data_IF_334965183970
#
_entry.id   IF_334965183970
#
_cell.length_a   1.000
_cell.length_b   1.000
_cell.length_c   1.000
_cell.angle_alpha   90.00
_cell.angle_beta   90.00
_cell.angle_gamma   90.00
#
_symmetry.space_group_name_H-M   'P 1'
#
loop_
_entity.id
_entity.type
_entity.pdbx_description
1 polymer ?
#
# COMPACT_ATOMS: atom_id res chain seq x y z
N UNK A 1 -34.86 19.00 22.52
CA UNK A 1 -34.48 17.88 23.44
C UNK A 1 -33.18 18.75 23.53
N UNK A 2 -32.72 18.61 25.32
CA UNK A 2 -32.03 19.29 25.79
C UNK A 2 -31.17 17.99 26.56
N UNK A 3 -29.83 18.03 25.40
CA UNK A 3 -28.41 16.71 25.94
C UNK A 3 -28.16 16.95 27.26
N UNK A 4 -27.81 18.20 27.56
CA UNK A 4 -27.39 18.41 28.85
C UNK A 4 -27.92 17.89 29.96
N UNK A 5 -29.45 18.15 30.10
CA UNK A 5 -29.99 17.91 31.04
C UNK A 5 -30.51 16.58 31.36
N UNK A 6 -30.34 15.67 30.45
CA UNK A 6 -30.32 14.14 30.30
C UNK A 6 -29.13 13.61 30.77
N UNK A 7 -27.82 14.09 30.34
CA UNK A 7 -26.64 13.69 30.66
C UNK A 7 -26.22 14.13 32.41
N UNK A 8 -27.09 15.24 32.59
CA UNK A 8 -26.89 15.73 34.22
C UNK A 8 -27.98 14.40 35.05
N UNK A 9 -29.05 14.72 34.42
CA UNK A 9 -30.09 13.64 35.43
C UNK A 9 -29.58 11.97 35.29
N UNK A 10 -28.69 11.32 34.05
CA UNK A 10 -28.25 10.17 34.08
C UNK A 10 -26.51 9.86 34.50
N UNK A 11 -26.13 10.07 35.80
CA UNK A 11 -24.43 10.01 35.56
C UNK A 11 -23.70 8.96 35.55
N UNK A 12 -24.66 7.61 35.99
CA UNK A 12 -23.94 6.21 35.94
C UNK A 12 -24.46 5.97 34.49
N UNK A 13 -25.53 6.29 33.37
CA UNK A 13 -25.63 5.98 31.43
C UNK A 13 -24.14 6.94 30.89
N UNK A 14 -23.84 7.46 31.56
CA UNK A 14 -22.64 8.30 30.56
C UNK A 14 -21.35 8.07 30.76
N UNK A 15 -21.17 7.48 32.55
CA UNK A 15 -20.53 7.11 33.18
C UNK A 15 -19.85 5.43 32.13
N UNK A 16 -20.81 4.76 32.24
CA UNK A 16 -20.97 3.57 31.10
C UNK A 16 -20.66 4.05 30.04
N UNK A 17 -20.93 4.60 29.27
CA UNK A 17 -20.99 5.14 27.54
C UNK A 17 -19.41 5.48 27.55
N UNK A 18 -18.91 6.60 28.44
CA UNK A 18 -17.44 7.00 28.41
C UNK A 18 -16.76 5.51 28.67
N UNK A 19 -16.68 5.24 29.35
CA UNK A 19 -16.13 4.01 29.87
C UNK A 19 -16.07 2.98 28.80
N UNK A 20 -17.09 2.67 28.00
CA UNK A 20 -17.08 1.73 26.97
C UNK A 20 -16.37 2.32 25.81
N UNK A 21 -16.32 3.81 25.48
CA UNK A 21 -15.62 4.38 24.45
C UNK A 21 -14.42 4.68 24.66
N UNK A 22 -13.91 4.87 25.75
CA UNK A 22 -12.23 4.81 26.25
C UNK A 22 -11.46 3.12 26.30
N UNK A 23 -12.30 2.32 26.54
CA UNK A 23 -12.27 0.72 26.63
C UNK A 23 -11.71 0.28 24.97
N UNK A 24 -13.17 0.47 24.23
CA UNK A 24 -13.17 0.57 22.70
C UNK A 24 -11.68 1.37 22.59
N UNK A 25 -11.43 2.48 22.33
CA UNK A 25 -10.68 3.21 21.57
C UNK A 25 -9.27 3.11 22.25
N UNK A 26 -8.91 2.29 23.42
CA UNK A 26 -7.69 2.27 24.27
C UNK A 26 -7.29 0.96 22.96
N UNK A 27 -8.35 -0.22 22.98
CA UNK A 27 -8.59 -1.82 22.20
C UNK A 27 -7.59 -1.31 20.68
N UNK A 28 -8.65 -0.72 20.29
CA UNK A 28 -8.33 0.31 18.48
C UNK A 28 -7.22 0.78 18.46
N UNK A 29 -6.18 1.53 19.51
CA UNK A 29 -5.06 1.86 19.49
C UNK A 29 -3.63 0.89 19.45
N UNK A 30 -4.19 -0.25 20.37
CA UNK A 30 -3.46 -1.43 20.41
C UNK A 30 -3.43 -2.54 18.93
N UNK A 31 -4.50 -2.45 18.67
CA UNK A 31 -4.76 -3.18 17.47
C UNK A 31 -4.30 -2.36 16.06
N UNK A 32 -3.91 -0.84 15.89
CA UNK A 32 -2.96 -0.22 14.51
C UNK A 32 -2.18 -0.57 14.73
N UNK A 33 -2.06 -1.95 13.27
CA UNK A 33 -1.01 -2.80 12.70
C UNK A 33 -0.10 -0.90 12.19
N UNK A 34 0.64 -0.66 12.52
CA UNK A 34 1.71 0.13 12.41
C UNK A 34 2.72 -0.37 11.18
N UNK A 35 2.39 -0.65 10.00
CA UNK A 35 3.64 -1.19 8.92
C UNK A 35 4.81 -0.41 9.64
N UNK A 36 5.91 -0.73 9.72
CA UNK A 36 6.94 0.01 9.86
C UNK A 36 7.59 0.05 7.98
N UNK A 37 7.54 -1.30 7.49
CA UNK A 37 7.81 -1.20 6.81
C UNK A 37 6.45 -1.45 5.55
N UNK A 38 5.73 -0.45 5.20
CA UNK A 38 4.68 -0.29 4.10
C UNK A 38 5.64 -1.21 2.82
N UNK A 39 4.68 -2.10 2.10
CA UNK A 39 5.71 -2.86 1.23
C UNK A 39 5.28 -1.63 -0.06
N UNK A 40 6.33 -0.85 -0.48
CA UNK A 40 6.44 0.19 -1.44
C UNK A 40 6.65 -1.31 -3.04
N UNK A 41 5.55 -1.32 -3.01
CA UNK A 41 5.24 -1.96 -4.05
C UNK A 41 6.02 -0.99 -5.28
N UNK A 42 6.86 -0.91 -5.53
CA UNK A 42 7.36 0.02 -6.83
C UNK A 42 6.81 -0.86 -8.43
N UNK A 43 5.98 -0.71 -9.23
CA UNK A 43 6.09 -1.49 -10.25
C UNK A 43 6.69 -1.54 -11.34
N UNK A 44 8.08 -2.43 -11.04
CA UNK A 44 9.10 -2.49 -12.00
C UNK A 44 9.13 -3.71 -12.44
N UNK A 45 9.31 -4.14 -13.96
CA UNK A 45 9.15 -5.24 -14.39
C UNK A 45 10.45 -5.22 -15.04
N UNK A 46 11.45 -6.55 -14.69
CA UNK A 46 12.65 -6.91 -15.06
C UNK A 46 12.45 -7.96 -16.25
N UNK A 47 13.00 -7.90 -17.54
CA UNK A 47 12.62 -8.82 -18.34
C UNK A 47 14.69 -8.93 -18.76
N UNK A 48 14.49 -10.59 -18.81
CA UNK A 48 16.46 -11.26 -18.72
C UNK A 48 16.29 -12.04 -19.86
N UNK A 49 17.08 -11.91 -21.18
CA UNK A 49 16.89 -12.69 -22.21
C UNK A 49 18.44 -13.42 -21.90
N UNK A 50 18.35 -14.80 -21.89
CA UNK A 50 20.03 -15.53 -21.91
C UNK A 50 20.07 -15.97 -23.32
N UNK A 51 21.42 -15.60 -24.22
CA UNK A 51 21.78 -16.09 -25.56
C UNK A 51 23.21 -16.09 -25.42
N UNK A 52 23.49 -17.48 -25.58
CA UNK A 52 24.56 -18.13 -25.50
C UNK A 52 25.39 -17.98 -26.95
N UNK A 53 26.60 -17.77 -26.84
CA UNK A 53 27.53 -17.83 -28.04
C UNK A 53 27.65 -16.75 -29.21
N UNK A 54 26.89 -15.51 -28.43
CA UNK A 54 26.64 -14.75 -29.66
C UNK A 54 27.88 -13.33 -29.03
N UNK A 55 28.04 -12.69 -30.11
CA UNK A 55 28.79 -11.13 -29.87
C UNK A 55 27.96 -10.35 -29.23
N UNK A 56 28.40 -9.34 -28.02
CA UNK A 56 27.65 -8.74 -27.45
C UNK A 56 26.70 -7.74 -28.01
N UNK A 57 27.77 -7.03 -29.03
CA UNK A 57 26.33 -6.16 -30.34
C UNK A 57 25.32 -7.04 -31.17
N UNK A 58 25.69 -8.32 -31.36
CA UNK A 58 24.62 -8.97 -31.99
C UNK A 58 23.60 -9.17 -30.71
N UNK A 59 23.67 -9.76 -29.88
CA UNK A 59 22.94 -9.63 -29.10
C UNK A 59 22.09 -8.41 -28.54
N UNK A 60 22.57 -6.97 -28.83
CA UNK A 60 21.69 -5.51 -28.09
C UNK A 60 20.92 -5.68 -29.81
N UNK A 61 21.32 -6.07 -30.88
CA UNK A 61 20.88 -5.68 -31.99
C UNK A 61 19.76 -6.62 -32.21
N UNK A 62 19.84 -7.78 -31.96
CA UNK A 62 18.96 -8.76 -32.65
C UNK A 62 17.75 -9.11 -31.03
N UNK A 63 18.11 -8.78 -30.26
CA UNK A 63 16.84 -9.03 -28.93
C UNK A 63 16.71 -7.90 -28.24
N UNK A 64 17.94 -7.46 -27.68
CA UNK A 64 17.60 -5.92 -27.19
C UNK A 64 16.74 -4.95 -27.42
N UNK A 65 17.52 -4.49 -28.65
CA UNK A 65 16.78 -3.82 -29.63
C UNK A 65 15.04 -3.84 -30.13
N UNK A 66 14.90 -5.55 -30.06
CA UNK A 66 13.69 -5.75 -30.88
C UNK A 66 12.69 -5.79 -29.44
N UNK A 67 13.65 -6.33 -28.29
CA UNK A 67 12.25 -6.28 -27.28
C UNK A 67 11.78 -4.68 -26.72
N UNK A 68 13.07 -3.75 -26.98
CA UNK A 68 12.67 -2.24 -26.90
C UNK A 68 11.59 -2.03 -27.70
N UNK A 69 11.74 -2.06 -28.73
CA UNK A 69 10.95 -1.86 -30.09
C UNK A 69 9.59 -1.93 -29.80
N UNK A 70 9.36 -3.45 -29.11
CA UNK A 70 8.11 -4.26 -28.93
C UNK A 70 6.97 -3.49 -27.64
N UNK A 71 7.82 -3.57 -26.56
CA UNK A 71 7.92 -2.65 -25.11
C UNK A 71 7.75 -1.55 -24.66
N UNK A 72 7.88 -0.50 -26.12
CA UNK A 72 8.33 0.80 -25.92
C UNK A 72 6.66 0.87 -26.47
N UNK A 73 5.91 0.41 -27.39
CA UNK A 73 4.65 0.89 -27.85
C UNK A 73 3.72 0.63 -26.27
N UNK A 74 3.82 -0.08 -25.62
CA UNK A 74 2.68 0.19 -24.02
C UNK A 74 3.17 1.32 -23.25
N UNK A 75 2.16 1.63 -23.53
CA UNK A 75 1.46 3.31 -22.89
C UNK A 75 2.11 3.15 -21.19
N UNK A 76 2.55 4.17 -20.60
CA UNK A 76 2.97 3.88 -19.48
C UNK A 76 3.82 3.19 -18.26
N UNK A 77 4.84 2.55 -19.14
CA UNK A 77 6.67 2.01 -18.90
C UNK A 77 7.16 3.20 -19.11
N UNK A 78 8.11 3.63 -18.20
CA UNK A 78 8.88 4.42 -18.25
C UNK A 78 10.18 3.60 -17.77
N UNK A 79 11.29 4.49 -17.97
CA UNK A 79 12.81 3.90 -18.51
C UNK A 79 13.74 3.63 -17.15
#
# INVERSE_FOLDING_TARGET
MNIIATAIARPVSIAMATLAVALFGGLSLDRLGLSLLPELAYPTLTVRTDFEGAAPAEVEEQVTRRLEERLGVINGLRR
#
